data_IF_016328243616
#
_entry.id   IF_016328243616
#
_cell.length_a   1.000
_cell.length_b   1.000
_cell.length_c   1.000
_cell.angle_alpha   90.00
_cell.angle_beta   90.00
_cell.angle_gamma   90.00
#
_symmetry.space_group_name_H-M   'P 1'
#
loop_
_entity.id
_entity.type
_entity.pdbx_description
1 polymer ?
#
# COMPACT_ATOMS: atom_id res chain seq x y z
N UNK A 1 -2.00 8.85 -2.45
CA UNK A 1 -2.83 8.03 -3.50
C UNK A 1 -1.86 7.30 -4.29
N UNK A 2 -1.50 6.14 -4.68
CA UNK A 2 -0.57 6.41 -5.88
C UNK A 2 -1.51 4.69 -6.76
N UNK A 3 -0.75 5.45 -8.29
CA UNK A 3 -1.76 5.24 -9.31
C UNK A 3 -0.90 3.91 -10.22
N UNK A 4 -1.06 2.72 -10.35
CA UNK A 4 -0.53 1.94 -11.37
C UNK A 4 -1.49 2.50 -12.73
N UNK A 5 -1.06 3.25 -13.82
CA UNK A 5 -1.57 3.08 -15.42
C UNK A 5 -1.54 1.59 -16.21
N UNK A 6 -2.06 0.83 -16.73
CA UNK A 6 -1.85 0.05 -17.68
C UNK A 6 -2.42 0.03 -19.08
N UNK A 7 -2.73 1.54 -19.18
CA UNK A 7 -3.41 1.59 -20.75
C UNK A 7 -2.36 1.28 -21.83
N UNK A 8 -1.59 1.74 -21.52
CA UNK A 8 -0.51 1.80 -22.98
C UNK A 8 -0.17 0.34 -23.67
N UNK A 9 0.02 -0.14 -22.08
CA UNK A 9 0.04 -1.95 -22.63
C UNK A 9 -1.57 -2.33 -23.13
N UNK A 10 -2.56 -2.25 -22.58
CA UNK A 10 -3.45 -2.82 -23.03
C UNK A 10 -4.11 -2.81 -24.78
N UNK A 11 -3.67 -1.43 -25.04
CA UNK A 11 -4.01 -0.44 -26.26
C UNK A 11 -3.21 -1.23 -27.32
N UNK A 12 -1.69 -1.40 -26.89
CA UNK A 12 -0.69 -2.39 -27.66
C UNK A 12 -0.91 -3.82 -28.29
N UNK A 13 -1.80 -4.26 -26.57
CA UNK A 13 -2.24 -5.81 -26.87
C UNK A 13 -3.44 -5.92 -27.68
N UNK A 14 -4.23 -4.49 -27.17
CA UNK A 14 -5.79 -4.87 -28.61
C UNK A 14 -5.23 -4.67 -29.79
N UNK A 15 -4.02 -3.93 -30.00
CA UNK A 15 -3.71 -3.39 -31.31
C UNK A 15 -3.29 -4.85 -32.01
N UNK A 16 -2.65 -5.40 -31.49
CA UNK A 16 -1.33 -6.43 -32.22
C UNK A 16 -2.86 -7.67 -32.10
N UNK A 17 -3.77 -8.21 -31.49
CA UNK A 17 -5.19 -8.60 -31.70
C UNK A 17 -5.44 -8.45 -32.16
N UNK A 18 -6.00 -7.58 -32.77
CA UNK A 18 -7.22 -7.15 -34.00
C UNK A 18 -6.66 -7.19 -35.35
N UNK A 19 -4.94 -7.07 -35.56
CA UNK A 19 -3.86 -7.24 -36.54
C UNK A 19 -4.10 -8.89 -36.65
N UNK A 20 -4.71 -9.85 -36.18
CA UNK A 20 -4.49 -11.31 -36.13
C UNK A 20 -5.97 -11.80 -37.06
N UNK A 21 -7.06 -10.78 -37.04
CA UNK A 21 -8.51 -10.55 -37.16
C UNK A 21 -9.36 -11.39 -36.07
N UNK A 22 -8.71 -11.28 -34.86
CA UNK A 22 -9.79 -12.26 -33.71
C UNK A 22 -10.16 -11.14 -33.17
N UNK A 23 -11.69 -10.88 -32.87
CA UNK A 23 -12.07 -10.47 -32.10
C UNK A 23 -12.08 -10.72 -30.04
N UNK A 24 -11.29 -10.09 -29.64
CA UNK A 24 -11.31 -9.92 -28.27
C UNK A 24 -12.17 -10.02 -27.27
N UNK A 25 -12.93 -10.68 -26.85
CA UNK A 25 -14.42 -10.51 -25.61
C UNK A 25 -13.76 -9.14 -25.05
N UNK A 26 -14.51 -8.12 -24.57
CA UNK A 26 -14.33 -7.41 -23.56
C UNK A 26 -14.16 -8.06 -22.22
N UNK A 27 -14.79 -9.13 -22.20
CA UNK A 27 -14.42 -10.21 -20.68
C UNK A 27 -13.35 -10.78 -20.86
N UNK A 28 -12.93 -10.99 -21.93
CA UNK A 28 -11.29 -11.53 -21.81
C UNK A 28 -10.22 -10.55 -21.56
N UNK A 29 -10.57 -9.38 -22.31
CA UNK A 29 -9.85 -7.76 -21.96
C UNK A 29 -9.96 -7.74 -20.33
N UNK A 30 -10.91 -7.67 -19.58
CA UNK A 30 -11.12 -7.45 -17.99
C UNK A 30 -10.52 -8.49 -17.37
N UNK A 31 -10.58 -10.07 -17.82
CA UNK A 31 -9.61 -10.75 -16.86
C UNK A 31 -8.26 -10.62 -17.00
N UNK A 32 -7.38 -10.48 -18.38
CA UNK A 32 -6.51 -9.59 -18.53
C UNK A 32 -6.13 -8.81 -17.31
N UNK A 33 -6.69 -7.51 -18.11
CA UNK A 33 -6.43 -6.52 -16.55
C UNK A 33 -5.97 -6.94 -15.32
N UNK A 34 -7.45 -7.56 -14.73
CA UNK A 34 -7.38 -7.91 -13.49
C UNK A 34 -6.33 -8.80 -12.50
N UNK A 35 -5.95 -9.54 -13.86
CA UNK A 35 -4.77 -10.41 -13.46
C UNK A 35 -3.50 -9.77 -13.80
N UNK A 36 -3.42 -8.63 -14.41
CA UNK A 36 -2.11 -7.58 -14.42
C UNK A 36 -1.99 -6.61 -13.36
N UNK A 37 -2.92 -6.28 -12.82
CA UNK A 37 -3.28 -5.38 -11.80
C UNK A 37 -3.39 -6.13 -10.37
N UNK A 38 -3.39 -7.25 -10.51
CA UNK A 38 -3.16 -8.25 -9.21
C UNK A 38 -1.84 -8.46 -9.24
N UNK A 39 -0.86 -8.93 -10.21
CA UNK A 39 0.54 -9.08 -10.23
C UNK A 39 1.39 -7.76 -9.93
N UNK A 40 0.59 -6.58 -11.11
CA UNK A 40 1.87 -5.37 -10.12
C UNK A 40 1.49 -4.68 -8.65
N UNK A 41 0.10 -5.50 -8.12
CA UNK A 41 0.20 -5.19 -6.51
C UNK A 41 0.80 -5.97 -6.07
N UNK A 42 1.27 -7.38 -6.02
CA UNK A 42 1.98 -8.52 -5.15
C UNK A 42 3.77 -7.69 -5.52
N UNK A 43 3.88 -7.29 -6.79
CA UNK A 43 5.38 -6.70 -6.67
C UNK A 43 5.76 -5.37 -5.89
N UNK A 44 4.36 -4.50 -6.02
CA UNK A 44 4.57 -3.38 -5.40
C UNK A 44 4.52 -3.60 -3.65
N UNK A 45 3.73 -4.40 -3.31
CA UNK A 45 3.96 -5.12 -1.94
C UNK A 45 4.77 -5.42 -1.76
N UNK A 46 5.56 -6.21 -2.53
CA UNK A 46 7.03 -7.16 -2.09
C UNK A 46 8.23 -5.62 -2.27
N UNK A 47 8.31 -5.01 -2.89
CA UNK A 47 9.23 -4.20 -3.23
C UNK A 47 9.02 -3.14 -1.40
N UNK A 48 8.11 -2.54 -1.63
CA UNK A 48 7.22 -1.54 -0.51
C UNK A 48 7.91 -2.35 0.92
N UNK A 49 7.80 -3.74 0.87
CA UNK A 49 8.13 -4.64 2.35
C UNK A 49 9.69 -4.77 2.46
N UNK A 50 10.45 -4.63 0.98
CA UNK A 50 11.89 -4.84 1.90
C UNK A 50 12.37 -3.27 1.91
N UNK A 51 11.95 -1.92 0.92
CA UNK A 51 11.94 -0.44 1.73
C UNK A 51 11.93 -0.26 2.69
N UNK A 52 10.67 -0.96 3.23
CA UNK A 52 10.24 -0.86 4.78
C UNK A 52 11.43 -2.14 5.53
N UNK A 53 11.97 -2.59 5.24
CA UNK A 53 12.25 -3.72 6.01
C UNK A 53 12.91 -3.37 7.69
N UNK A 54 13.70 -1.96 7.22
CA UNK A 54 14.25 -1.41 8.98
C UNK A 54 13.37 -1.23 9.62
N UNK A 55 11.94 -0.86 9.26
CA UNK A 55 11.23 -0.66 10.14
C UNK A 55 10.26 -1.78 10.80
N UNK A 56 10.57 -3.33 10.45
CA UNK A 56 10.45 -4.55 10.55
C UNK A 56 8.54 -4.49 10.47
N UNK A 57 7.93 -4.01 9.51
CA UNK A 57 6.50 -4.40 9.16
C UNK A 57 6.35 -5.46 8.16
N UNK A 58 5.97 -6.48 8.68
CA UNK A 58 6.03 -7.55 7.65
C UNK A 58 4.86 -7.63 6.44
N UNK A 59 5.22 -8.04 5.17
CA UNK A 59 4.55 -7.48 4.23
C UNK A 59 3.23 -7.92 4.38
N UNK A 60 2.18 -8.72 5.25
CA UNK A 60 1.20 -9.95 5.56
C UNK A 60 0.61 -8.26 6.11
N UNK A 61 1.14 -7.48 6.97
CA UNK A 61 1.09 -6.39 7.93
C UNK A 61 0.53 -5.03 6.41
N UNK A 62 1.66 -5.05 6.05
CA UNK A 62 1.57 -4.21 4.45
C UNK A 62 0.04 -4.63 3.98
N UNK A 63 -0.17 -5.68 3.44
CA UNK A 63 -1.09 -5.96 2.85
C UNK A 63 -2.54 -5.89 3.20
N UNK A 64 -2.34 -5.92 4.79
CA UNK A 64 -3.63 -5.69 5.54
C UNK A 64 -4.02 -4.29 5.78
N UNK A 65 -3.07 -3.54 5.72
CA UNK A 65 -3.11 -2.15 6.29
C UNK A 65 -3.69 -0.95 4.54
N UNK A 66 -2.79 -1.91 3.55
CA UNK A 66 -3.34 -1.29 2.09
C UNK A 66 -4.57 -1.90 1.43
N UNK A 67 -5.75 -0.68 1.65
CA UNK A 67 -6.25 -0.80 0.28
C UNK A 67 -6.38 -0.62 -0.89
N UNK A 68 -6.63 -1.78 -1.92
CA UNK A 68 -6.74 -1.29 -3.41
C UNK A 68 -7.89 -1.04 -4.25
N UNK A 69 -7.80 -0.07 -4.37
CA UNK A 69 -9.28 0.28 -5.59
C UNK A 69 -8.68 0.27 -6.85
N UNK A 70 -9.77 -0.73 -7.43
CA UNK A 70 -9.74 -0.84 -8.94
C UNK A 70 -10.87 0.33 -9.60
N UNK A 71 -9.97 1.19 -10.26
CA UNK A 71 -10.52 2.42 -11.10
C UNK A 71 -11.25 1.94 -12.34
N UNK A 72 -12.02 1.84 -13.07
CA UNK A 72 -12.48 1.79 -14.24
C UNK A 72 -12.62 3.56 -14.74
N UNK A 73 -11.51 3.64 -15.40
CA UNK A 73 -11.45 5.24 -16.23
C UNK A 73 -12.05 4.99 -17.14
N UNK A 74 -13.46 5.07 -17.74
CA UNK A 74 -14.03 5.04 -18.94
C UNK A 74 -14.41 3.70 -18.80
N UNK A 75 -14.43 3.58 -20.93
CA UNK A 75 -14.47 2.37 -21.69
C UNK A 75 -13.19 1.69 -21.76
N UNK A 76 -12.50 2.43 -21.56
CA UNK A 76 -10.67 1.86 -22.21
C UNK A 76 -10.05 2.04 -21.21
N UNK A 77 -10.05 2.70 -19.86
CA UNK A 77 -8.78 2.49 -18.76
C UNK A 77 -9.26 1.73 -17.98
N UNK A 78 -8.24 1.47 -17.05
CA UNK A 78 -8.36 0.42 -15.98
C UNK A 78 -6.83 0.46 -14.97
N UNK A 79 -7.24 1.28 -13.95
CA UNK A 79 -5.98 1.53 -12.75
C UNK A 79 -6.03 1.23 -11.83
N UNK A 80 -5.03 1.05 -10.90
CA UNK A 80 -5.40 0.31 -9.47
C UNK A 80 -4.87 1.47 -8.47
N UNK A 81 -5.51 1.89 -8.00
CA UNK A 81 -5.07 3.04 -6.90
C UNK A 81 -4.79 2.06 -5.77
N UNK A 82 -3.63 2.50 -4.77
CA UNK A 82 -3.05 2.11 -3.08
C UNK A 82 -3.15 3.01 -2.60
N UNK A 83 -3.92 2.84 -1.52
CA UNK A 83 -4.06 3.49 -0.35
C UNK A 83 -3.85 2.76 1.07
N UNK A 84 -2.66 3.89 1.58
CA UNK A 84 -2.15 2.94 2.55
C UNK A 84 -2.16 4.12 4.09
N UNK A 85 -2.51 3.52 5.02
CA UNK A 85 -3.40 4.00 6.24
C UNK A 85 -1.93 4.58 6.88
N UNK A 86 -2.13 5.20 7.97
CA UNK A 86 -0.61 5.10 8.52
C UNK A 86 -0.91 4.30 9.52
N UNK A 87 0.38 3.46 9.72
CA UNK A 87 0.90 2.34 10.92
C UNK A 87 0.72 3.04 12.23
N UNK A 88 -0.41 2.14 12.86
CA UNK A 88 0.38 2.83 14.55
C UNK A 88 1.32 2.67 14.90
N UNK A 89 1.87 3.12 15.39
CA UNK A 89 3.32 2.94 16.83
C UNK A 89 3.15 1.71 17.69
N UNK A 90 1.49 1.48 18.18
CA UNK A 90 1.35 0.68 19.23
C UNK A 90 0.88 -0.42 19.08
N UNK A 91 1.12 -0.61 17.93
CA UNK A 91 0.72 -2.08 16.82
C UNK A 91 2.33 -2.83 16.83
N UNK A 92 3.30 -2.14 16.81
CA UNK A 92 4.85 -2.54 16.70
C UNK A 92 4.88 -3.36 18.24
N UNK A 93 5.56 -4.51 16.92
CA UNK A 93 5.61 -5.94 18.76
C UNK A 93 6.78 -5.59 18.87
N UNK A 94 7.03 -5.85 20.48
CA UNK A 94 8.07 -5.69 21.30
C UNK A 94 8.82 -4.06 21.30
N UNK A 95 7.22 -3.09 22.01
CA UNK A 95 7.65 -1.59 22.40
C UNK A 95 7.54 -2.38 23.61
N UNK A 96 8.50 -1.56 23.95
CA UNK A 96 9.28 -0.85 25.78
C UNK A 96 9.20 0.76 26.22
N UNK A 97 8.28 0.44 27.56
CA UNK A 97 8.45 1.56 27.83
C UNK A 97 9.80 2.12 28.75
N UNK A 98 9.83 3.34 28.80
CA UNK A 98 11.11 3.71 29.18
C UNK A 98 10.87 4.61 29.94
N UNK A 99 11.75 5.29 31.72
CA UNK A 99 11.99 6.70 31.37
C UNK A 99 11.82 7.78 30.75
N UNK A 100 12.23 7.27 29.46
CA UNK A 100 12.84 8.37 28.76
C UNK A 100 11.66 8.76 27.63
N UNK A 101 10.72 7.57 27.65
CA UNK A 101 9.70 7.19 26.63
C UNK A 101 9.37 5.74 25.95
N UNK A 102 8.99 5.93 24.71
CA UNK A 102 8.92 4.43 24.37
C UNK A 102 9.70 4.39 23.33
N UNK A 103 10.38 3.08 23.51
CA UNK A 103 11.06 2.48 22.50
C UNK A 103 10.34 1.08 21.42
N UNK A 104 10.52 1.33 20.24
CA UNK A 104 9.78 1.06 19.24
C UNK A 104 10.83 0.25 18.55
N UNK A 105 11.01 -0.85 18.53
CA UNK A 105 11.85 -1.71 17.47
C UNK A 105 11.83 -1.31 16.13
N UNK A 106 13.10 -1.12 15.35
CA UNK A 106 13.04 -0.34 13.80
C UNK A 106 12.63 1.43 13.97
N UNK A 107 11.94 1.77 14.73
CA UNK A 107 11.58 3.12 15.10
C UNK A 107 12.53 3.84 15.74
N UNK A 108 13.24 3.36 16.73
CA UNK A 108 14.06 4.20 17.69
C UNK A 108 12.96 4.46 19.02
N UNK A 109 13.59 5.61 19.44
CA UNK A 109 13.37 6.44 21.19
C UNK A 109 12.18 7.61 20.56
N UNK A 110 11.11 7.23 21.04
CA UNK A 110 10.18 8.37 20.84
C UNK A 110 10.08 8.97 22.48
N UNK A 111 10.91 9.70 22.79
CA UNK A 111 11.12 10.92 23.57
C UNK A 111 9.93 11.39 24.70
N UNK A 112 9.66 11.26 25.39
CA UNK A 112 8.63 12.06 26.29
C UNK A 112 6.89 11.45 26.05
N UNK A 113 7.44 10.04 25.65
CA UNK A 113 5.94 9.13 25.04
C UNK A 113 5.84 8.24 26.15
N UNK A 114 4.52 7.63 25.88
CA UNK A 114 4.06 6.47 27.16
C UNK A 114 3.34 6.28 26.44
N UNK A 115 2.82 4.59 26.92
CA UNK A 115 2.12 3.27 26.63
C UNK A 115 1.05 3.72 27.41
N UNK A 116 0.01 3.85 26.90
CA UNK A 116 -1.88 3.60 27.65
C UNK A 116 -2.74 3.08 26.97
N UNK A 117 -3.73 2.79 27.78
CA UNK A 117 -4.77 2.05 27.29
C UNK A 117 -5.74 3.05 27.31
N UNK A 118 -6.64 3.67 26.94
CA UNK A 118 -8.00 4.06 27.16
C UNK A 118 -9.01 3.02 27.88
N UNK A 119 -9.94 4.11 28.58
CA UNK A 119 -11.46 3.38 29.12
C UNK A 119 -12.42 2.76 27.78
N UNK A 120 -11.96 2.88 26.89
CA UNK A 120 -12.61 2.00 25.85
C UNK A 120 -11.86 1.14 25.06
N UNK A 121 -10.53 0.51 25.79
CA UNK A 121 -10.09 -1.01 25.43
C UNK A 121 -8.92 -0.06 24.24
N UNK A 122 -8.63 0.64 23.94
CA UNK A 122 -7.81 1.38 22.75
C UNK A 122 -6.51 1.51 23.28
N UNK A 123 -5.62 0.68 22.88
CA UNK A 123 -4.06 1.04 23.31
C UNK A 123 -3.39 1.77 22.68
N UNK A 124 -2.56 2.67 22.84
CA UNK A 124 -2.02 3.74 22.12
C UNK A 124 -0.39 4.15 22.83
N UNK A 125 0.22 4.41 21.72
CA UNK A 125 1.84 5.41 22.17
C UNK A 125 1.68 7.04 22.30
N UNK A 126 1.28 8.13 23.21
CA UNK A 126 1.09 9.19 23.66
C UNK A 126 1.71 9.40 24.10
N UNK A 127 1.37 11.12 23.44
CA UNK A 127 2.46 12.40 24.17
C UNK A 127 1.93 13.04 24.89
N UNK A 128 2.12 13.81 25.84
CA UNK A 128 1.22 14.84 26.59
C UNK A 128 1.49 16.22 25.53
N UNK A 129 0.26 17.25 25.51
CA UNK A 129 0.65 18.19 24.83
C UNK A 129 0.93 19.19 26.02
N UNK A 130 1.76 20.19 25.97
CA UNK A 130 2.31 21.17 27.37
C UNK A 130 1.20 21.89 27.16
N UNK A 131 0.89 22.40 28.18
CA UNK A 131 0.25 23.85 28.10
C UNK A 131 -1.53 23.86 27.29
N UNK A 132 -2.04 22.49 27.13
CA UNK A 132 -3.04 21.90 26.49
C UNK A 132 -3.78 21.08 27.64
N UNK A 133 -5.09 21.63 28.00
CA UNK A 133 -5.36 20.76 29.17
C UNK A 133 -7.12 20.64 28.42
N UNK A 134 -7.16 19.26 29.51
CA UNK A 134 -8.90 18.38 28.94
C UNK A 134 -9.83 19.33 29.35
N UNK A 135 -10.65 19.75 28.74
CA UNK A 135 -11.92 20.17 28.94
C UNK A 135 -12.47 19.37 30.60
N UNK A 136 -12.83 18.05 30.09
CA UNK A 136 -13.53 17.63 31.41
C UNK A 136 -13.04 17.69 32.15
N UNK A 137 -10.99 18.02 32.47
CA UNK A 137 -10.45 17.93 33.86
C UNK A 137 -9.44 18.32 33.45
N UNK A 138 -9.43 19.88 33.55
CA UNK A 138 -8.48 21.00 33.68
C UNK A 138 -6.88 21.12 34.20
N UNK A 139 -7.04 19.61 34.67
CA UNK A 139 -5.80 19.12 35.66
C UNK A 139 -4.70 18.36 34.90
N UNK A 140 -5.26 17.54 33.52
CA UNK A 140 -4.37 16.75 32.78
C UNK A 140 -4.30 17.58 31.67
N UNK A 141 -3.21 17.66 31.67
CA UNK A 141 -2.76 17.94 29.99
C UNK A 141 -3.77 17.03 28.91
N UNK A 142 -4.12 17.81 27.35
CA UNK A 142 -4.76 16.49 26.68
C UNK A 142 -2.97 15.49 26.10
N UNK A 143 -3.52 14.59 25.34
CA UNK A 143 -2.80 13.84 24.88
C UNK A 143 -3.14 13.15 23.66
N UNK A 144 -2.09 13.08 22.45
CA UNK A 144 -1.77 12.99 21.33
C UNK A 144 -1.82 11.80 21.08
N UNK A 145 -2.06 10.71 20.20
CA UNK A 145 -1.53 9.52 19.60
C UNK A 145 -0.61 10.00 18.63
N UNK A 146 0.85 8.97 19.07
CA UNK A 146 1.69 8.77 17.81
C UNK A 146 1.27 7.42 16.90
N UNK A 147 1.34 8.10 15.38
CA UNK A 147 1.47 7.06 14.90
C UNK A 147 2.40 7.16 13.76
N UNK A 148 2.59 5.73 13.55
CA UNK A 148 4.35 5.55 12.27
C UNK A 148 4.56 5.98 11.45
N UNK A 149 4.90 5.60 10.31
CA UNK A 149 4.88 5.69 8.84
C UNK A 149 3.87 5.16 8.01
N UNK A 150 3.41 6.35 6.94
CA UNK A 150 2.97 5.68 5.82
C UNK A 150 3.24 5.31 4.49
N UNK A 151 3.09 3.97 4.15
CA UNK A 151 4.24 3.98 2.94
C UNK A 151 3.86 4.62 2.09
N UNK A 152 2.56 4.97 2.12
CA UNK A 152 2.66 6.02 0.43
C UNK A 152 3.45 7.24 0.08
N UNK A 153 3.74 7.78 1.62
CA UNK A 153 4.39 8.61 1.64
C UNK A 153 6.02 8.31 1.54
N UNK A 154 6.14 7.39 1.82
CA UNK A 154 7.61 7.15 1.32
C UNK A 154 7.72 6.74 -0.21
N UNK A 155 6.88 6.09 -0.45
CA UNK A 155 6.81 6.20 -2.07
C UNK A 155 6.97 7.44 -2.67
N UNK A 156 6.44 8.56 -2.18
CA UNK A 156 5.59 9.58 -2.90
C UNK A 156 7.00 10.40 -2.61
N UNK A 157 7.67 10.50 -1.84
CA UNK A 157 8.60 11.44 -1.51
C UNK A 157 10.52 10.63 -2.11
N UNK A 158 10.12 9.76 -3.48
CA UNK A 158 10.70 8.66 -4.15
C UNK A 158 11.76 8.16 -3.06
N UNK A 159 11.90 7.61 -2.39
CA UNK A 159 12.62 6.49 -1.92
C UNK A 159 12.20 4.86 -2.15
N UNK A 160 11.28 4.61 -2.56
CA UNK A 160 10.60 3.25 -3.17
C UNK A 160 10.71 3.10 -4.65
N UNK A 161 11.20 2.20 -5.07
CA UNK A 161 10.92 2.10 -6.86
C UNK A 161 9.51 0.97 -6.97
N UNK A 162 8.62 0.89 -5.94
CA UNK A 162 7.85 0.04 -5.45
C UNK A 162 6.54 0.28 -6.69
N UNK A 163 7.00 1.02 -7.06
CA UNK A 163 5.58 1.95 -8.27
C UNK A 163 6.02 1.97 -9.60
N UNK A 164 7.54 1.63 -9.91
CA UNK A 164 8.15 1.21 -11.22
C UNK A 164 7.87 -0.44 -11.39
N UNK A 165 8.34 -1.15 -10.12
CA UNK A 165 8.40 -2.35 -9.86
C UNK A 165 6.80 -3.30 -10.52
N UNK A 166 5.87 -2.43 -9.46
CA UNK A 166 4.28 -2.65 -10.02
C UNK A 166 4.12 -2.40 -11.31
N UNK A 167 4.47 -1.48 -11.81
CA UNK A 167 4.35 -1.55 -12.91
C UNK A 167 5.14 -2.25 -14.57
N UNK A 168 5.75 -2.75 -14.50
CA UNK A 168 6.89 -3.50 -14.85
C UNK A 168 6.21 -5.57 -14.77
N UNK A 169 5.91 -5.85 -13.30
CA UNK A 169 4.96 -6.82 -13.16
C UNK A 169 4.00 -6.66 -13.87
N UNK A 170 2.72 -5.43 -13.62
CA UNK A 170 1.53 -5.72 -14.70
C UNK A 170 1.86 -5.92 -15.93
N UNK A 171 2.96 -5.20 -16.84
CA UNK A 171 3.20 -4.97 -18.33
C UNK A 171 3.70 -6.37 -18.43
N UNK A 172 4.40 -7.01 -18.11
CA UNK A 172 4.88 -8.56 -18.23
C UNK A 172 3.59 -9.75 -18.10
N UNK A 173 2.91 -9.33 -17.28
CA UNK A 173 1.44 -10.05 -17.06
C UNK A 173 0.68 -10.05 -18.05
N UNK A 174 0.59 -8.55 -18.61
CA UNK A 174 -0.34 -8.72 -19.65
C UNK A 174 0.18 -9.40 -21.04
N UNK A 175 1.89 -8.99 -21.66
CA UNK A 175 1.85 -9.76 -22.17
C UNK A 175 2.32 -11.66 -22.10
N UNK A 176 2.26 -12.19 -21.38
CA UNK A 176 2.12 -13.55 -20.76
C UNK A 176 0.10 -13.73 -20.85
N UNK A 177 -0.26 -13.37 -20.55
CA UNK A 177 -1.83 -13.49 -20.87
C UNK A 177 -1.91 -13.23 -22.00
N UNK A 178 -0.83 -12.58 -23.09
CA UNK A 178 -1.40 -12.56 -24.08
C UNK A 178 -0.82 -13.57 -25.47
N UNK A 179 0.65 -13.95 -25.03
CA UNK A 179 1.07 -15.10 -25.54
C UNK A 179 0.33 -16.40 -25.45
N UNK A 180 -0.55 -16.56 -24.21
CA UNK A 180 -1.48 -17.57 -23.62
C UNK A 180 -2.83 -18.09 -24.65
N UNK A 181 -3.09 -16.71 -24.58
CA UNK A 181 -4.56 -15.96 -25.98
C UNK A 181 -4.48 -16.72 -27.19
N UNK A 182 -3.26 -16.08 -27.81
CA UNK A 182 -2.82 -16.29 -29.25
C UNK A 182 -2.27 -17.89 -29.35
N UNK A 183 -1.57 -18.61 -28.50
CA UNK A 183 -1.22 -19.70 -28.44
C UNK A 183 -2.94 -20.59 -28.59
N UNK A 184 -3.62 -20.16 -27.49
CA UNK A 184 -5.21 -21.04 -27.42
C UNK A 184 -6.09 -20.74 -28.67
N UNK A 185 -5.72 -19.63 -29.64
CA UNK A 185 -6.43 -19.70 -30.87
C UNK A 185 -6.02 -20.18 -31.97
N UNK A 186 -4.32 -20.55 -31.98
CA UNK A 186 -3.56 -21.48 -33.23
C UNK A 186 -3.86 -22.49 -33.50
N UNK A 187 -4.32 -23.38 -32.09
CA UNK A 187 -4.37 -24.44 -31.64
C UNK A 187 -5.82 -24.98 -32.12
#
# INVERSE_FOLDING_TARGET
>A
MIEIDIDEHLENFARVLNATGEKVSAKSLARITQYALREGREAYLEELAEDLSDYKIPKTRLRKNMRTVFVNAGSDGRSALFHAGWFRLADQRGLQQTSAGVVAPGWGLHRGTFLASTKSGHRGVFRRIAGEYMDSNPSKEKIRELWGINPNREVERGNSEALEQAADAAARAIEDQAFKLLASIAA
#
